data_IF_164033496128
#
_entry.id   IF_164033496128
#
_cell.length_a   1.000
_cell.length_b   1.000
_cell.length_c   1.000
_cell.angle_alpha   90.00
_cell.angle_beta   90.00
_cell.angle_gamma   90.00
#
_symmetry.space_group_name_H-M   'P 1'
#
loop_
_entity.id
_entity.type
_entity.pdbx_description
1 polymer ?
#
# COMPACT_ATOMS: atom_id res chain seq x y z
N UNK A 1 -30.50 19.24 92.01
CA UNK A 1 -29.17 19.82 91.94
C UNK A 1 -28.91 19.92 90.98
N UNK A 2 -28.95 21.22 90.29
CA UNK A 2 -28.26 22.21 90.27
C UNK A 2 -26.70 22.70 89.30
N UNK A 3 -27.71 23.69 88.44
CA UNK A 3 -26.22 24.39 87.79
C UNK A 3 -26.15 24.18 86.72
N UNK A 4 -25.90 25.00 85.81
CA UNK A 4 -26.06 26.56 85.42
C UNK A 4 -25.95 26.97 83.59
N UNK A 5 -26.21 27.49 83.27
CA UNK A 5 -26.64 28.10 82.17
C UNK A 5 -24.87 28.42 81.68
N UNK A 6 -24.81 28.51 80.56
CA UNK A 6 -24.14 30.07 79.68
C UNK A 6 -24.21 29.42 78.75
N UNK A 7 -24.05 31.23 78.05
CA UNK A 7 -24.21 31.64 76.60
C UNK A 7 -23.12 31.49 75.83
N UNK A 8 -22.82 31.07 74.92
CA UNK A 8 -22.04 31.95 74.18
C UNK A 8 -22.24 31.85 72.29
N UNK A 9 -21.78 33.07 72.07
CA UNK A 9 -22.29 33.79 71.10
C UNK A 9 -21.93 33.22 69.86
N UNK A 10 -22.77 33.28 68.45
CA UNK A 10 -22.62 32.91 67.33
C UNK A 10 -21.89 34.04 66.36
N UNK A 11 -20.67 32.98 65.97
CA UNK A 11 -19.55 33.62 64.60
C UNK A 11 -19.85 33.44 63.72
N UNK A 12 -20.94 33.67 62.97
CA UNK A 12 -21.02 33.74 61.50
C UNK A 12 -19.70 33.74 60.53
N UNK A 13 -18.94 32.35 59.81
CA UNK A 13 -18.12 32.72 59.06
C UNK A 13 -18.55 32.65 57.69
N UNK A 14 -18.79 33.54 57.08
CA UNK A 14 -19.04 33.36 55.42
C UNK A 14 -18.01 32.95 54.45
N UNK A 15 -17.77 31.23 53.98
CA UNK A 15 -17.24 30.72 53.31
C UNK A 15 -17.86 31.12 52.01
N UNK A 16 -16.97 32.11 51.17
CA UNK A 16 -16.89 32.38 49.82
C UNK A 16 -16.28 31.56 49.33
N UNK A 17 -17.48 30.38 48.69
CA UNK A 17 -16.82 29.59 47.59
C UNK A 17 -16.52 30.03 46.39
N UNK A 18 -15.69 30.42 46.01
CA UNK A 18 -15.02 30.72 44.44
C UNK A 18 -15.09 29.63 44.05
N UNK A 19 -15.66 29.53 42.60
CA UNK A 19 -16.45 28.72 41.60
C UNK A 19 -15.10 29.13 40.75
N UNK A 20 -14.37 28.14 40.35
CA UNK A 20 -13.10 28.56 39.44
C UNK A 20 -13.96 27.53 38.35
N UNK A 21 -14.53 28.43 37.59
CA UNK A 21 -14.55 27.98 36.21
C UNK A 21 -13.59 27.22 35.54
N UNK A 22 -13.47 25.85 35.35
CA UNK A 22 -12.69 25.37 34.36
C UNK A 22 -12.79 25.77 33.23
N UNK A 23 -12.30 26.29 32.28
CA UNK A 23 -12.52 26.96 31.05
C UNK A 23 -11.83 25.46 30.49
N UNK A 24 -12.82 24.93 29.80
CA UNK A 24 -12.48 24.20 28.58
C UNK A 24 -11.63 25.04 27.68
N UNK A 25 -10.09 24.43 27.85
CA UNK A 25 -9.47 24.47 26.53
C UNK A 25 -9.64 23.81 25.57
N UNK A 26 -10.56 24.12 24.51
CA UNK A 26 -10.39 23.89 23.38
C UNK A 26 -9.18 23.80 22.46
N UNK A 27 -8.23 22.70 23.01
CA UNK A 27 -6.81 22.71 22.08
C UNK A 27 -7.20 22.68 20.44
N UNK A 28 -7.23 23.38 20.03
CA UNK A 28 -6.83 23.72 18.59
C UNK A 28 -5.94 22.81 18.22
N UNK A 29 -6.63 21.85 17.37
CA UNK A 29 -5.84 20.49 17.05
C UNK A 29 -4.81 21.31 15.34
N UNK A 30 -3.30 21.45 16.07
CA UNK A 30 -3.21 21.45 15.22
C UNK A 30 -3.13 20.87 13.66
N UNK A 31 -3.22 21.77 12.76
CA UNK A 31 -3.13 20.98 11.44
C UNK A 31 -2.06 19.69 11.26
N UNK A 32 -2.24 18.28 11.66
CA UNK A 32 -1.12 17.35 11.20
C UNK A 32 -0.01 17.71 10.22
N UNK A 33 1.18 17.89 10.11
CA UNK A 33 2.10 18.03 9.24
C UNK A 33 1.37 17.15 7.80
N UNK A 34 1.72 17.37 6.84
CA UNK A 34 1.54 16.59 5.41
C UNK A 34 1.74 14.91 5.72
N UNK A 35 0.93 14.25 5.40
CA UNK A 35 1.30 12.52 6.10
C UNK A 35 1.91 12.10 4.35
N UNK A 36 3.08 11.83 3.93
CA UNK A 36 3.11 11.35 2.61
C UNK A 36 3.07 9.57 2.69
N UNK A 37 3.22 8.87 2.02
CA UNK A 37 3.22 7.26 1.56
C UNK A 37 4.24 7.39 0.45
N UNK A 38 5.78 6.32 0.88
CA UNK A 38 6.19 5.95 -0.10
C UNK A 38 5.60 4.60 -0.71
N UNK A 39 5.47 4.51 -2.22
CA UNK A 39 4.64 3.33 -2.79
C UNK A 39 5.83 3.00 -3.63
N UNK A 40 5.61 2.01 -3.59
CA UNK A 40 7.26 1.20 -4.69
C UNK A 40 6.38 -0.36 -5.26
N UNK A 41 6.26 -0.20 -6.79
CA UNK A 41 6.21 -1.52 -7.59
C UNK A 41 7.71 -2.10 -7.76
N UNK A 42 7.93 -3.14 -8.12
CA UNK A 42 9.27 -3.61 -8.42
C UNK A 42 8.55 -4.94 -9.02
N UNK A 43 8.72 -5.69 -10.42
CA UNK A 43 8.63 -6.65 -10.58
C UNK A 43 10.17 -7.48 -10.07
N UNK A 44 10.57 -8.54 -9.91
CA UNK A 44 11.65 -9.06 -9.09
C UNK A 44 12.15 -10.62 -10.21
N UNK A 45 11.24 -10.39 -10.95
CA UNK A 45 12.32 -11.32 -12.10
C UNK A 45 12.02 -12.97 -11.33
N UNK A 46 11.36 -13.37 -10.48
CA UNK A 46 11.26 -14.64 -9.98
C UNK A 46 13.02 -14.44 -9.05
N UNK A 47 13.38 -13.13 -8.84
CA UNK A 47 14.85 -13.28 -7.67
C UNK A 47 15.53 -13.72 -8.35
N UNK A 48 15.81 -14.08 -9.73
CA UNK A 48 17.04 -14.37 -10.86
C UNK A 48 17.10 -12.67 -11.31
N UNK A 49 18.44 -12.36 -11.28
CA UNK A 49 18.77 -11.24 -11.84
C UNK A 49 19.60 -11.40 -13.19
N UNK A 50 19.66 -10.09 -14.10
CA UNK A 50 20.08 -10.28 -15.45
C UNK A 50 21.57 -11.10 -15.33
N UNK A 51 22.25 -10.87 -14.39
CA UNK A 51 23.38 -11.89 -14.01
C UNK A 51 23.16 -13.39 -14.00
N UNK A 52 21.99 -14.05 -13.70
CA UNK A 52 21.27 -15.07 -13.58
C UNK A 52 21.49 -15.75 -12.26
N UNK A 53 21.70 -15.22 -11.30
CA UNK A 53 22.00 -15.41 -9.88
C UNK A 53 20.90 -15.18 -9.05
N UNK A 54 19.96 -15.76 -7.82
CA UNK A 54 19.55 -15.56 -6.93
C UNK A 54 20.22 -14.77 -5.90
N UNK A 55 20.05 -13.33 -5.59
CA UNK A 55 20.14 -12.31 -4.82
C UNK A 55 19.17 -11.77 -4.26
N UNK A 56 19.03 -12.51 -3.05
CA UNK A 56 17.77 -11.71 -2.36
C UNK A 56 18.41 -10.68 -1.37
N UNK A 57 19.80 -10.50 -1.42
CA UNK A 57 20.22 -9.58 -0.68
C UNK A 57 20.39 -8.48 -1.72
N UNK A 58 20.78 -8.27 -2.30
CA UNK A 58 20.54 -7.29 -3.56
C UNK A 58 19.24 -6.73 -3.45
N UNK A 59 18.24 -7.62 -3.64
CA UNK A 59 16.92 -6.80 -4.20
C UNK A 59 16.29 -6.25 -2.80
N UNK A 60 16.92 -7.06 -1.60
CA UNK A 60 16.52 -6.09 -0.25
C UNK A 60 17.42 -4.79 -0.41
N UNK A 61 18.46 -4.80 -0.86
CA UNK A 61 19.24 -3.26 -0.64
C UNK A 61 18.61 -2.58 -1.72
N UNK A 62 18.15 -2.80 -2.84
CA UNK A 62 17.27 -2.06 -3.41
C UNK A 62 16.16 -1.58 -3.11
N UNK A 63 15.66 -2.25 -2.15
CA UNK A 63 14.06 -1.86 -1.96
C UNK A 63 14.42 -1.05 -1.00
N UNK A 64 15.44 -1.35 0.59
CA UNK A 64 15.70 -0.47 1.34
C UNK A 64 16.27 0.70 0.73
N UNK A 65 17.00 0.93 0.02
CA UNK A 65 17.60 2.27 -0.92
C UNK A 65 16.71 3.31 -1.22
N UNK A 66 15.63 2.66 -1.57
CA UNK A 66 14.11 3.06 -1.57
C UNK A 66 13.32 4.01 -0.70
N UNK A 67 13.83 3.38 0.38
CA UNK A 67 12.89 3.37 1.36
C UNK A 67 11.09 3.59 1.69
N UNK A 68 10.57 2.55 1.09
CA UNK A 68 9.49 2.44 0.75
C UNK A 68 8.49 2.58 1.97
N UNK A 69 7.26 2.75 1.97
CA UNK A 69 6.13 2.04 3.11
C UNK A 69 5.33 0.88 2.32
N UNK A 70 4.98 0.72 1.50
CA UNK A 70 4.59 -0.49 0.84
C UNK A 70 5.20 -0.51 -0.34
N UNK A 71 5.23 -1.76 -0.27
CA UNK A 71 5.62 -3.05 -1.75
C UNK A 71 4.82 -3.59 -2.19
N UNK A 72 4.48 -3.59 -3.73
CA UNK A 72 3.94 -4.37 -4.50
C UNK A 72 5.31 -5.04 -5.24
N UNK A 73 5.46 -6.11 -5.24
CA UNK A 73 6.18 -6.95 -5.64
C UNK A 73 5.55 -8.65 -7.10
N UNK A 74 5.82 -8.43 -8.16
CA UNK A 74 5.63 -9.41 -8.83
C UNK A 74 6.77 -10.00 -9.20
N UNK A 75 6.10 -11.04 -9.92
CA UNK A 75 6.85 -12.35 -10.35
C UNK A 75 7.63 -13.11 -8.71
N UNK A 76 6.86 -12.98 -8.65
CA UNK A 76 7.57 -13.72 -6.66
C UNK A 76 6.73 -15.04 -6.61
N UNK A 77 7.94 -16.18 -6.44
CA UNK A 77 7.94 -17.72 -5.87
C UNK A 77 7.71 -17.98 -4.87
N UNK A 78 6.62 -18.77 -4.32
CA UNK A 78 6.94 -19.39 -2.84
C UNK A 78 7.18 -21.13 -2.76
N UNK A 79 8.27 -21.27 -2.54
CA UNK A 79 8.58 -22.72 -2.52
C UNK A 79 8.43 -23.34 -3.70
N UNK A 80 8.95 -22.63 -5.28
CA UNK A 80 9.13 -23.27 -6.59
C UNK A 80 10.73 -24.12 -6.51
N UNK A 81 10.91 -25.38 -7.32
CA UNK A 81 12.29 -25.73 -7.27
C UNK A 81 13.00 -24.80 -8.04
N UNK A 82 12.64 -23.63 -9.10
CA UNK A 82 13.48 -22.87 -9.45
C UNK A 82 14.44 -21.84 -8.39
N UNK A 83 13.37 -21.49 -7.25
CA UNK A 83 14.02 -20.50 -6.62
C UNK A 83 13.93 -21.49 -5.33
N UNK A 84 14.96 -22.90 -5.08
CA UNK A 84 15.28 -23.99 -4.28
C UNK A 84 14.19 -23.85 -3.38
N UNK A 85 13.27 -23.84 -3.37
CA UNK A 85 12.08 -23.53 -2.15
C UNK A 85 12.25 -22.88 -1.25
N UNK A 86 12.36 -21.39 -1.50
CA UNK A 86 12.27 -20.49 -1.06
C UNK A 86 10.92 -19.93 -0.77
N UNK A 87 10.72 -19.19 -0.12
CA UNK A 87 9.08 -18.25 0.31
C UNK A 87 10.00 -16.95 -0.02
N UNK A 88 9.76 -16.28 -1.16
CA UNK A 88 10.75 -14.94 -1.17
C UNK A 88 10.08 -14.01 -0.72
N UNK A 89 8.42 -13.90 -0.93
CA UNK A 89 7.95 -12.78 -0.25
C UNK A 89 8.53 -12.51 1.05
N UNK A 90 8.74 -13.63 2.01
CA UNK A 90 9.06 -13.86 3.36
C UNK A 90 10.08 -13.67 4.00
N UNK A 91 11.24 -13.73 2.94
CA UNK A 91 12.33 -13.47 3.21
C UNK A 91 12.78 -12.53 2.77
N UNK A 92 12.06 -11.76 1.80
CA UNK A 92 12.63 -10.26 1.79
C UNK A 92 12.07 -9.27 2.40
N UNK A 93 10.78 -9.94 3.25
CA UNK A 93 10.05 -9.29 4.12
C UNK A 93 10.88 -8.83 5.62
N UNK A 94 11.66 -10.35 5.98
CA UNK A 94 12.39 -10.25 6.80
C UNK A 94 14.10 -9.84 6.55
N UNK A 95 14.29 -9.81 5.35
CA UNK A 95 15.76 -8.14 5.25
C UNK A 95 14.93 -7.23 5.07
N UNK A 96 14.03 -6.45 4.87
CA UNK A 96 13.53 -5.25 4.96
C UNK A 96 12.97 -4.96 6.33
N UNK A 97 12.67 -5.74 6.84
CA UNK A 97 12.04 -5.44 8.16
C UNK A 97 10.05 -5.04 8.20
N UNK A 98 9.84 -5.81 7.08
CA UNK A 98 8.25 -4.99 6.56
C UNK A 98 7.21 -6.51 7.16
N UNK A 99 6.53 -6.19 7.02
CA UNK A 99 5.21 -7.27 7.03
C UNK A 99 5.00 -7.77 5.85
N UNK A 100 4.45 -8.94 5.52
CA UNK A 100 3.94 -9.40 4.20
C UNK A 100 2.94 -9.78 3.96
N UNK A 101 2.47 -10.17 2.52
CA UNK A 101 1.22 -10.88 2.15
C UNK A 101 2.09 -11.27 0.94
N UNK A 102 0.92 -13.08 0.64
CA UNK A 102 1.46 -13.08 -0.57
C UNK A 102 0.09 -14.23 -1.57
N UNK A 103 -0.13 -13.36 -2.65
CA UNK A 103 -1.37 -13.76 -3.40
C UNK A 103 -0.69 -14.50 -4.46
N UNK A 104 -1.55 -16.21 -4.50
CA UNK A 104 -0.85 -16.47 -5.70
C UNK A 104 -1.62 -16.27 -6.34
N UNK A 105 -1.26 -16.43 -7.60
CA UNK A 105 -1.77 -16.68 -9.02
C UNK A 105 -2.15 -18.15 -9.92
N UNK A 106 -0.88 -18.62 -9.53
CA UNK A 106 -1.01 -20.43 -10.19
C UNK A 106 0.05 -21.20 -9.03
N UNK A 107 -0.21 -22.28 -9.41
CA UNK A 107 0.68 -23.35 -8.74
C UNK A 107 2.03 -23.52 -9.73
N UNK A 108 3.20 -23.48 -9.49
CA UNK A 108 4.18 -23.46 -10.19
C UNK A 108 4.85 -24.36 -9.86
N UNK A 109 5.84 -25.25 -10.62
CA UNK A 109 7.10 -26.12 -10.11
C UNK A 109 7.34 -26.61 -8.63
N UNK A 110 6.00 -27.19 -8.44
CA UNK A 110 6.24 -27.59 -6.96
C UNK A 110 5.58 -26.76 -6.08
N UNK A 111 5.47 -25.38 -6.40
CA UNK A 111 5.30 -24.32 -5.08
C UNK A 111 4.20 -23.45 -6.01
N UNK A 112 4.35 -22.78 -5.33
CA UNK A 112 3.50 -21.35 -6.28
C UNK A 112 3.72 -20.17 -6.67
N UNK A 113 3.05 -19.72 -7.76
CA UNK A 113 4.02 -17.72 -8.37
C UNK A 113 2.24 -17.17 -8.48
N UNK A 114 3.11 -15.68 -7.77
CA UNK A 114 1.86 -14.88 -8.05
C UNK A 114 2.78 -13.42 -7.53
N UNK A 115 1.65 -12.88 -6.63
CA UNK A 115 2.20 -10.95 -6.38
C UNK A 115 2.55 -11.32 -4.44
N UNK A 116 3.40 -10.27 -4.20
CA UNK A 116 3.11 -10.13 -2.67
C UNK A 116 3.30 -8.59 -2.40
N UNK A 117 2.80 -8.29 -1.32
CA UNK A 117 3.08 -6.62 -0.76
C UNK A 117 3.80 -6.97 0.54
N UNK A 118 4.75 -5.94 0.77
CA UNK A 118 5.37 -6.10 2.12
C UNK A 118 5.41 -4.33 2.46
N UNK A 119 4.89 -4.48 3.60
CA UNK A 119 4.38 -3.16 4.39
C UNK A 119 4.90 -2.50 5.82
N UNK A 120 5.56 -1.66 6.14
CA UNK A 120 6.06 -1.07 7.57
C UNK A 120 5.22 -1.23 8.13
N UNK A 121 3.65 -0.75 7.57
CA UNK A 121 3.16 -1.30 8.77
C UNK A 121 1.98 -2.62 8.21
N UNK A 122 1.66 -2.78 9.95
CA UNK A 122 0.98 -4.23 10.19
C UNK A 122 -0.25 -4.53 9.05
N UNK A 123 -0.56 -5.35 8.57
CA UNK A 123 -1.47 -5.92 7.58
C UNK A 123 -3.10 -6.74 8.23
N UNK A 124 -3.81 -5.80 8.10
CA UNK A 124 -5.40 -5.90 9.15
C UNK A 124 -5.72 -7.01 7.83
N UNK A 125 -5.90 -6.76 6.79
CA UNK A 125 -6.80 -7.89 5.77
C UNK A 125 -5.71 -8.10 4.58
N UNK A 126 -6.04 -9.19 4.46
CA UNK A 126 -5.90 -9.94 2.29
C UNK A 126 -6.66 -10.34 1.63
N UNK A 127 -6.68 -10.19 0.59
CA UNK A 127 -7.83 -10.18 -0.33
C UNK A 127 -7.00 -10.96 -1.53
N UNK A 128 -7.23 -12.13 -2.18
CA UNK A 128 -6.66 -12.35 -3.59
C UNK A 128 -7.98 -12.50 -4.30
N UNK A 129 -7.45 -11.98 -5.42
CA UNK A 129 -8.72 -11.76 -6.67
C UNK A 129 -7.80 -12.38 -7.96
N UNK A 130 -8.79 -13.38 -8.45
CA UNK A 130 -8.67 -13.51 -9.61
C UNK A 130 -9.23 -12.79 -10.95
N UNK A 131 -8.25 -12.83 -11.78
CA UNK A 131 -8.08 -11.89 -12.60
C UNK A 131 -8.72 -12.75 -14.01
N UNK A 132 -9.61 -12.29 -14.82
CA UNK A 132 -10.11 -13.07 -16.35
C UNK A 132 -8.63 -13.55 -16.51
N UNK A 133 -8.51 -15.08 -17.18
CA UNK A 133 -8.27 -15.93 -17.52
C UNK A 133 -8.69 -16.68 -19.24
N UNK A 134 -7.20 -17.30 -19.93
CA UNK A 134 -7.64 -18.09 -20.66
C UNK A 134 -6.85 -19.17 -21.05
N UNK A 135 -7.24 -20.26 -21.50
CA UNK A 135 -6.68 -21.46 -21.73
C UNK A 135 -5.44 -21.42 -22.45
N UNK A 136 -3.98 -21.90 -22.35
CA UNK A 136 -2.75 -21.71 -22.23
C UNK A 136 -2.17 -20.25 -22.02
N UNK A 137 -2.74 -18.91 -20.96
CA UNK A 137 -1.95 -18.06 -20.61
C UNK A 137 -1.54 -18.39 -19.16
N UNK A 138 -0.87 -17.80 -18.87
CA UNK A 138 -0.56 -17.20 -17.36
C UNK A 138 -1.77 -16.54 -16.01
N UNK A 139 -2.41 -17.61 -15.37
CA UNK A 139 -3.01 -16.92 -14.64
C UNK A 139 -2.79 -16.00 -13.81
N UNK A 140 -3.71 -14.76 -13.80
CA UNK A 140 -2.84 -13.51 -12.92
C UNK A 140 -4.17 -13.31 -12.11
N UNK A 141 -3.80 -12.58 -10.97
CA UNK A 141 -4.32 -12.02 -9.95
C UNK A 141 -4.26 -10.42 -9.30
N UNK A 142 -4.62 -10.23 -8.32
CA UNK A 142 -4.68 -8.88 -7.63
C UNK A 142 -4.88 -9.56 -6.17
N UNK A 143 -3.64 -8.79 -5.58
CA UNK A 143 -3.86 -9.02 -4.15
C UNK A 143 -3.75 -7.31 -3.14
N UNK A 144 -5.07 -7.80 -2.63
CA UNK A 144 -5.46 -6.63 -1.54
C UNK A 144 -5.13 -6.81 -0.20
N UNK A 145 -4.55 -5.64 0.69
CA UNK A 145 -4.37 -5.73 1.58
C UNK A 145 -4.84 -4.35 2.34
N UNK A 146 -5.24 -4.45 3.42
CA UNK A 146 -5.89 -3.26 4.35
C UNK A 146 -4.41 -2.58 5.36
N UNK A 147 -4.39 -2.18 5.26
CA UNK A 147 -3.55 -0.69 6.02
C UNK A 147 -3.89 0.21 6.56
N UNK A 148 -3.79 0.71 8.04
CA UNK A 148 -4.12 1.81 8.90
C UNK A 148 -2.88 2.94 8.31
N UNK A 149 -1.97 3.44 7.95
CA UNK A 149 -0.33 4.30 8.27
C UNK A 149 -1.46 5.56 9.20
N UNK A 150 -0.39 6.06 10.19
CA UNK A 150 -0.88 6.69 10.50
C UNK A 150 -1.22 8.44 10.19
N UNK A 151 -1.88 9.23 10.61
CA UNK A 151 -2.58 10.09 9.71
C UNK A 151 -3.13 10.27 8.48
N UNK A 152 -3.67 8.59 7.66
CA UNK A 152 -4.32 8.63 6.53
C UNK A 152 -5.52 7.77 6.99
N UNK A 153 -5.09 6.91 7.79
CA UNK A 153 -6.39 5.79 8.36
C UNK A 153 -6.18 4.24 7.37
N UNK A 154 -7.46 3.55 7.41
CA UNK A 154 -7.53 2.48 6.75
C UNK A 154 -7.62 2.69 5.21
N UNK A 155 -6.18 2.32 3.90
CA UNK A 155 -6.33 1.95 2.71
C UNK A 155 -6.76 0.82 2.39
N UNK A 156 -6.65 0.62 1.26
CA UNK A 156 -6.60 -0.86 0.25
C UNK A 156 -5.54 -0.58 -0.57
N UNK A 157 -4.21 -1.59 -0.19
CA UNK A 157 -3.60 -1.48 -1.42
C UNK A 157 -3.24 -2.83 -1.83
N UNK A 158 -3.51 -2.58 -3.92
CA UNK A 158 -3.25 -3.70 -4.27
C UNK A 158 -2.29 -3.78 -5.13
N UNK A 159 -1.75 -5.02 -4.93
CA UNK A 159 -0.20 -5.35 -6.24
C UNK A 159 -1.03 -6.40 -6.83
N UNK A 160 -0.64 -5.98 -8.65
CA UNK A 160 -1.32 -6.93 -9.43
C UNK A 160 0.01 -7.42 -10.46
N UNK A 161 0.06 -8.17 -11.65
CA UNK A 161 0.54 -8.03 -12.58
C UNK A 161 -0.46 -8.95 -13.93
N UNK A 162 -0.26 -7.91 -14.66
CA UNK A 162 -1.34 -8.27 -15.68
C UNK A 162 -0.57 -9.43 -17.00
N UNK A 163 -1.32 -9.47 -17.92
CA UNK A 163 -0.85 -10.77 -18.93
C UNK A 163 -0.18 -9.96 -19.85
N UNK A 164 1.10 -10.55 -20.33
CA UNK A 164 1.62 -10.06 -21.08
C UNK A 164 1.83 -10.16 -22.29
N UNK A 165 0.89 -11.44 -22.59
CA UNK A 165 1.09 -12.08 -24.08
C UNK A 165 -0.21 -11.52 -24.85
N UNK A 166 -1.09 -11.04 -24.49
CA UNK A 166 -2.67 -10.56 -24.55
C UNK A 166 -2.97 -9.10 -24.18
N UNK A 167 -3.29 -8.39 -25.24
CA UNK A 167 -3.99 -7.49 -25.14
C UNK A 167 -5.11 -7.22 -25.12
N UNK A 168 -6.23 -8.10 -25.87
CA UNK A 168 -7.47 -8.57 -25.24
C UNK A 168 -7.48 -8.99 -23.63
N UNK A 169 -6.92 -9.80 -23.40
CA UNK A 169 -6.69 -10.39 -21.92
C UNK A 169 -6.91 -9.84 -20.92
N UNK A 170 -5.40 -8.86 -21.27
CA UNK A 170 -5.07 -7.42 -20.22
C UNK A 170 -6.28 -6.16 -20.37
N UNK A 171 -7.07 -6.19 -21.30
CA UNK A 171 -8.44 -5.04 -21.23
C UNK A 171 -9.52 -5.70 -20.27
N UNK A 172 -9.31 -7.27 -20.80
CA UNK A 172 -10.44 -7.72 -19.70
C UNK A 172 -10.05 -7.67 -17.91
N UNK A 173 -8.73 -7.87 -17.89
CA UNK A 173 -8.22 -7.59 -16.40
C UNK A 173 -8.31 -6.27 -16.17
N UNK A 174 -8.01 -5.60 -16.67
CA UNK A 174 -8.37 -3.80 -16.56
C UNK A 174 -9.62 -3.59 -15.62
N UNK A 175 -10.42 -3.96 -16.69
CA UNK A 175 -11.80 -4.21 -16.83
C UNK A 175 -12.40 -4.16 -15.34
N UNK A 176 -12.20 -5.69 -15.12
CA UNK A 176 -11.75 -6.41 -13.42
C UNK A 176 -11.36 -5.50 -12.28
N UNK A 177 -10.37 -4.84 -12.97
CA UNK A 177 -9.47 -4.23 -11.08
C UNK A 177 -10.30 -2.97 -11.53
N UNK A 178 -10.91 -2.34 -12.73
CA UNK A 178 -12.00 -1.29 -12.28
C UNK A 178 -13.62 -1.55 -11.60
N UNK A 179 -13.82 -3.04 -12.27
CA UNK A 179 -15.44 -3.81 -11.07
C UNK A 179 -14.63 -3.61 -9.86
N UNK A 180 -14.00 -4.42 -9.67
CA UNK A 180 -13.19 -4.97 -8.07
C UNK A 180 -13.09 -3.57 -7.29
N UNK A 181 -12.28 -2.47 -7.63
CA UNK A 181 -12.20 -1.39 -6.60
C UNK A 181 -13.05 0.20 -7.73
N UNK A 182 -13.85 -0.12 -7.77
CA UNK A 182 -14.40 1.12 -8.19
C UNK A 182 -14.35 2.81 -7.64
N UNK A 183 -14.32 3.83 -8.00
CA UNK A 183 -14.28 5.02 -7.12
C UNK A 183 -15.01 5.16 -6.43
N UNK A 184 -14.50 5.23 -4.75
CA UNK A 184 -15.79 5.56 -3.90
C UNK A 184 -14.86 6.69 -3.04
N UNK A 185 -15.56 7.12 -2.60
CA UNK A 185 -15.31 8.37 -1.67
C UNK A 185 -15.08 8.06 -0.14
N UNK A 186 -14.31 8.17 0.34
CA UNK A 186 -13.86 7.55 2.08
C UNK A 186 -13.38 5.86 1.91
N UNK A 187 -13.01 5.16 1.20
CA UNK A 187 -12.40 4.13 1.00
C UNK A 187 -11.32 4.33 -0.48
N UNK A 188 -10.06 5.15 0.16
CA UNK A 188 -8.87 5.11 -0.64
C UNK A 188 -8.26 3.74 -1.15
N UNK A 189 -7.86 3.73 -2.50
CA UNK A 189 -7.27 2.12 -3.04
C UNK A 189 -6.08 3.02 -3.92
N UNK A 190 -4.86 2.35 -3.46
CA UNK A 190 -3.80 2.57 -4.46
C UNK A 190 -3.57 1.30 -5.44
N UNK A 191 -3.23 1.07 -6.66
CA UNK A 191 -3.25 0.26 -7.43
C UNK A 191 -1.51 0.17 -8.09
N UNK A 192 -0.88 -0.58 -7.71
CA UNK A 192 0.64 -0.81 -8.20
C UNK A 192 0.76 -1.98 -8.99
N UNK A 193 1.81 -1.93 -10.07
CA UNK A 193 1.97 -3.23 -10.32
C UNK A 193 2.42 -3.51 -11.50
N UNK A 194 3.35 -4.46 -12.35
CA UNK A 194 3.70 -4.47 -13.58
C UNK A 194 2.33 -4.70 -14.69
N UNK A 195 1.79 -3.83 -15.28
CA UNK A 195 0.71 -3.94 -16.24
C UNK A 195 0.78 -4.51 -17.65
N UNK A 196 2.10 -4.84 -17.95
CA UNK A 196 2.68 -4.88 -19.49
C UNK A 196 1.61 -3.90 -20.34
N UNK A 197 1.15 -3.31 -20.28
CA UNK A 197 1.00 -2.31 -21.00
C UNK A 197 1.31 -0.48 -21.09
N UNK A 198 1.41 -0.27 -22.32
CA UNK A 198 2.46 1.50 -22.33
C UNK A 198 1.08 2.44 -22.52
N UNK A 199 1.56 3.45 -22.13
CA UNK A 199 0.51 4.52 -21.77
C UNK A 199 -0.37 4.59 -23.12
N UNK A 200 -1.68 5.04 -23.07
CA UNK A 200 -2.31 5.30 -24.11
C UNK A 200 -2.85 3.64 -25.13
N UNK A 201 -2.45 2.45 -24.52
CA UNK A 201 -2.82 1.63 -24.95
C UNK A 201 -4.55 1.28 -24.41
N UNK A 202 -5.11 0.11 -24.81
CA UNK A 202 -6.52 -0.30 -24.35
C UNK A 202 -6.89 -0.25 -23.01
N UNK A 203 -5.83 -1.80 -22.54
CA UNK A 203 -6.09 -1.51 -21.09
C UNK A 203 -5.87 -0.55 -19.91
N UNK A 204 -5.03 0.70 -20.43
CA UNK A 204 -4.75 1.65 -19.38
C UNK A 204 -5.94 2.81 -20.00
N UNK A 205 -6.52 2.82 -21.02
CA UNK A 205 -7.61 3.91 -21.29
C UNK A 205 -8.72 3.41 -20.31
N UNK A 206 -9.01 1.99 -20.38
CA UNK A 206 -10.25 1.66 -19.30
C UNK A 206 -9.48 2.00 -17.99
N UNK A 207 -8.72 1.77 -17.39
CA UNK A 207 -8.78 2.44 -16.04
C UNK A 207 -8.45 3.81 -15.89
N UNK A 208 -8.24 4.54 -16.68
CA UNK A 208 -8.10 5.91 -17.00
C UNK A 208 -9.37 6.37 -16.75
N UNK A 209 -10.15 5.62 -17.69
CA UNK A 209 -11.79 6.19 -18.02
C UNK A 209 -12.43 5.95 -16.74
N UNK A 210 -12.19 4.67 -15.70
CA UNK A 210 -12.91 4.34 -14.67
C UNK A 210 -12.65 4.73 -13.54
N UNK A 211 -11.84 6.08 -13.92
CA UNK A 211 -11.42 7.42 -12.80
C UNK A 211 -9.82 6.58 -11.98
N UNK A 212 -9.08 6.36 -12.66
CA UNK A 212 -7.50 5.76 -12.07
C UNK A 212 -6.53 7.18 -12.62
N UNK A 213 -6.02 7.58 -11.77
CA UNK A 213 -5.10 8.57 -12.29
C UNK A 213 -3.50 8.06 -11.99
N UNK A 214 -2.72 8.30 -13.26
CA UNK A 214 -1.17 7.71 -13.34
C UNK A 214 -0.63 8.27 -12.49
N UNK A 215 0.17 7.99 -11.17
CA UNK A 215 0.74 8.78 -10.36
C UNK A 215 1.99 8.58 -10.81
N UNK A 216 2.79 7.52 -11.79
CA UNK A 216 3.93 7.96 -12.35
C UNK A 216 4.28 8.63 -13.81
N UNK A 217 3.28 9.50 -14.25
CA UNK A 217 3.26 9.80 -15.19
C UNK A 217 3.71 11.22 -15.34
N UNK A 218 5.17 11.70 -15.96
CA UNK A 218 5.01 11.02 -17.45
C UNK A 218 6.11 9.74 -17.62
N UNK A 219 6.41 9.22 -17.15
CA UNK A 219 7.86 8.51 -16.73
C UNK A 219 7.28 7.13 -17.15
N UNK A 220 6.02 6.47 -17.25
CA UNK A 220 5.22 5.32 -16.79
C UNK A 220 5.66 4.60 -18.34
N UNK A 221 6.12 3.49 -17.95
CA UNK A 221 6.22 2.74 -19.31
C UNK A 221 5.56 1.31 -19.28
N UNK A 222 5.29 0.41 -18.36
CA UNK A 222 4.21 -0.78 -18.17
C UNK A 222 4.28 -1.17 -16.71
N UNK A 223 5.26 -0.40 -15.70
CA UNK A 223 4.48 -0.84 -13.95
C UNK A 223 4.59 0.85 -14.07
N UNK A 224 3.45 0.92 -13.04
CA UNK A 224 2.88 1.72 -12.75
C UNK A 224 2.56 1.99 -11.24
N UNK A 225 2.45 2.99 -10.48
CA UNK A 225 1.05 3.09 -9.59
C UNK A 225 0.12 4.34 -9.85
N UNK A 226 -1.16 3.62 -9.45
CA UNK A 226 -2.48 4.14 -9.86
C UNK A 226 -3.26 4.72 -8.50
N UNK A 227 -3.63 6.10 -8.76
CA UNK A 227 -4.46 6.69 -7.71
C UNK A 227 -5.76 6.97 -8.00
N UNK A 228 -6.85 6.90 -7.16
CA UNK A 228 -8.13 7.26 -7.44
C UNK A 228 -8.23 8.80 -7.61
N UNK A 229 -8.88 9.04 -8.92
CA UNK A 229 -8.97 10.91 -8.76
C UNK A 229 -10.06 11.47 -7.81
N UNK A 230 -10.91 10.29 -7.03
CA UNK A 230 -11.64 10.89 -5.97
C UNK A 230 -10.95 11.10 -4.36
N UNK A 231 -9.39 10.61 -4.13
CA UNK A 231 -9.26 10.27 -3.05
C UNK A 231 -7.58 11.56 -3.01
N UNK A 232 -7.63 11.89 -1.80
CA UNK A 232 -7.29 13.14 -1.40
C UNK A 232 -5.65 12.92 -1.97
N UNK A 233 -5.20 12.26 -2.56
CA UNK A 233 -3.20 12.22 -2.91
C UNK A 233 -3.01 13.12 -3.54
N UNK A 234 -1.85 13.43 -3.48
CA UNK A 234 -1.02 14.26 -4.72
C UNK A 234 0.08 13.94 -4.46
N UNK A 235 0.60 13.66 -6.07
CA UNK A 235 1.70 13.31 -6.31
C UNK A 235 3.23 14.21 -5.82
N UNK A 236 3.46 14.24 -5.45
CA UNK A 236 5.38 14.28 -4.26
C UNK A 236 6.38 14.57 -5.28
N UNK A 237 6.63 12.90 -5.97
CA UNK A 237 7.76 12.73 -6.42
C UNK A 237 7.56 11.44 -6.99
N UNK A 238 8.39 11.30 -7.80
CA UNK A 238 8.60 10.17 -9.06
C UNK A 238 9.96 9.58 -9.10
N UNK A 239 10.24 8.34 -8.62
CA UNK A 239 11.69 8.23 -8.58
C UNK A 239 11.62 6.57 -9.08
N UNK A 240 12.47 6.32 -10.69
CA UNK A 240 12.54 5.37 -11.15
C UNK A 240 14.25 5.13 -11.55
N UNK A 241 14.73 3.96 -10.54
CA UNK A 241 15.86 3.76 -10.05
C UNK A 241 16.68 2.90 -11.69
N UNK A 242 17.35 3.07 -11.87
CA UNK A 242 18.48 2.33 -13.14
C UNK A 242 19.37 1.51 -12.09
N UNK A 243 18.84 -0.08 -12.17
CA UNK A 243 18.87 -1.16 -11.64
C UNK A 243 18.82 -2.16 -12.49
N UNK A 244 20.13 -2.46 -13.39
CA UNK A 244 20.35 -3.22 -14.63
C UNK A 244 20.82 -4.79 -14.05
N UNK A 245 20.84 -4.93 -12.88
CA UNK A 245 21.34 -6.52 -12.26
C UNK A 245 20.26 -7.27 -11.99
N UNK A 246 19.88 -6.63 -10.96
CA UNK A 246 18.97 -7.05 -9.64
C UNK A 246 17.28 -7.49 -10.87
N UNK A 247 16.83 -7.14 -11.58
CA UNK A 247 15.96 -7.87 -11.86
C UNK A 247 16.44 -7.20 -13.40
N UNK A 248 15.07 -7.75 -14.47
CA UNK A 248 14.62 -7.08 -15.83
C UNK A 248 13.82 -5.57 -15.67
N UNK A 249 13.61 -5.24 -14.76
CA UNK A 249 12.60 -4.12 -14.22
C UNK A 249 13.18 -3.28 -13.52
N UNK A 250 13.60 -1.92 -14.06
CA UNK A 250 13.81 -0.91 -12.61
C UNK A 250 12.46 -0.63 -11.90
N UNK A 251 13.02 -0.43 -10.78
CA UNK A 251 12.03 -0.40 -9.53
C UNK A 251 11.09 1.51 -9.40
N UNK A 252 9.42 1.09 -9.48
CA UNK A 252 9.11 2.36 -9.43
C UNK A 252 8.56 2.85 -8.29
N UNK A 253 9.35 4.10 -7.51
CA UNK A 253 8.90 4.36 -6.58
C UNK A 253 7.93 5.88 -6.64
N UNK A 254 6.60 6.03 -6.25
CA UNK A 254 6.14 7.22 -5.98
C UNK A 254 6.20 7.67 -4.77
N UNK A 255 5.97 9.23 -4.36
CA UNK A 255 6.06 9.47 -2.68
C UNK A 255 4.70 10.42 -3.36
N UNK A 256 4.01 9.61 -2.44
CA UNK A 256 1.98 10.22 -1.96
C UNK A 256 1.77 11.16 -0.89
N UNK A 257 1.36 12.43 -0.63
CA UNK A 257 0.88 13.36 0.15
C UNK A 257 -0.64 12.99 0.30
N UNK A 258 -0.94 12.95 1.53
CA UNK A 258 -2.44 12.76 2.00
C UNK A 258 -2.86 14.53 2.48
N UNK A 259 -3.96 14.94 1.67
CA UNK A 259 -4.11 16.13 1.71
C UNK A 259 -5.23 16.24 3.36
N UNK A 260 -5.70 15.10 3.85
CA UNK A 260 -6.59 14.88 4.76
C UNK A 260 -8.30 14.84 4.01
N UNK A 261 -8.95 14.31 4.60
CA UNK A 261 -10.31 14.36 4.57
C UNK A 261 -10.90 16.12 5.14
N UNK A 262 -10.98 16.94 3.72
CA UNK A 262 -11.68 17.94 4.17
C UNK A 262 -13.45 17.63 4.59
#
# INVERSE_FOLDING_TARGET
MDYTRREFAALALGVLASLTMAGCRTESIKPSSPQTLRVLTYNIHHGEGTDKQFDYQRLAGVIKGLKPDIVALQEVDHGTERASGVDQAKLLAKLCRMHYAFGQAMPHQGGQYGEAVLSRFPIEKTFVHPLPYQLDREPRSAIEVVIAPPGIGPISFVGTHLCHQSNELRTLQAQRLSQLFPAQKGKPVILAGDFNARPGSDPMNVLLNAGWVDAVSPHSVIDYVLIRSCDPWTVKDVIILDEPIASDHDPVLVVLQWQGNN
#
